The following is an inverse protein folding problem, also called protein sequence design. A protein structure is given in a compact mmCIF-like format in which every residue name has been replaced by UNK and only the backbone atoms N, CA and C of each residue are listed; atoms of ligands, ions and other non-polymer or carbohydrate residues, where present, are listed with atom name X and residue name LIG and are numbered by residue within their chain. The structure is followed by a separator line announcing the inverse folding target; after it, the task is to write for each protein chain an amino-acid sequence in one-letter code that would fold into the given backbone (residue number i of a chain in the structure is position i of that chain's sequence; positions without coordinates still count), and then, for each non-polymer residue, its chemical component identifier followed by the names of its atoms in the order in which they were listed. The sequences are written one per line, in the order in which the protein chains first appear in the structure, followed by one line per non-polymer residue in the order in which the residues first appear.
data_IF_673251334431
#
_entry.id   IF_673251334431
#
_cell.length_a   1.000
_cell.length_b   1.000
_cell.length_c   1.000
_cell.angle_alpha   90.00
_cell.angle_beta   90.00
_cell.angle_gamma   90.00
#
_symmetry.space_group_name_H-M   'P 1'
#
loop_
_entity.id
_entity.type
_entity.pdbx_description
1 polymer ?
#
# COMPACT_ATOMS: atom_id res chain seq x y z
N UNK A 1 -5.55 15.63 -5.96
CA UNK A 1 -5.09 14.20 -5.21
C UNK A 1 -3.32 14.32 -4.61
N UNK A 2 -3.08 13.70 -2.72
CA UNK A 2 -1.85 13.42 -2.54
C UNK A 2 -1.66 12.53 -2.40
N UNK A 3 -0.29 12.04 -2.80
CA UNK A 3 0.25 10.71 -2.17
C UNK A 3 0.88 10.80 -0.58
N UNK A 4 0.46 10.51 0.22
CA UNK A 4 1.01 10.04 1.55
C UNK A 4 2.27 9.18 2.04
N UNK A 5 2.62 8.25 1.42
CA UNK A 5 3.98 7.14 1.64
C UNK A 5 5.22 8.19 1.72
N UNK A 6 5.89 8.47 2.70
CA UNK A 6 6.94 8.69 2.91
C UNK A 6 8.01 7.91 3.49
N UNK A 7 7.71 7.03 3.63
CA UNK A 7 9.18 5.75 3.57
C UNK A 7 9.09 5.01 2.23
N UNK A 8 10.28 4.30 2.56
CA UNK A 8 10.88 3.43 1.41
C UNK A 8 9.43 1.71 2.01
N UNK A 9 9.35 1.25 0.85
CA UNK A 9 8.19 0.39 1.40
C UNK A 9 9.42 -1.31 0.86
N UNK A 10 10.19 -1.09 0.03
CA UNK A 10 10.45 -2.43 -0.72
C UNK A 10 12.18 -2.40 -0.08
N UNK A 11 12.22 -3.30 0.91
CA UNK A 11 13.53 -3.65 1.46
C UNK A 11 14.26 -5.29 1.24
N UNK A 12 15.10 -5.25 0.42
CA UNK A 12 15.64 -6.23 -0.01
C UNK A 12 17.10 -6.63 0.18
N UNK A 13 17.83 -7.63 0.85
CA UNK A 13 18.64 -7.34 1.90
C UNK A 13 19.72 -6.53 1.31
N UNK A 14 20.71 -6.68 0.05
CA UNK A 14 21.42 -6.11 -0.25
C UNK A 14 21.52 -4.64 -1.60
N UNK A 15 19.96 -4.56 -1.68
CA UNK A 15 19.43 -3.55 -2.53
C UNK A 15 19.24 -2.53 -1.87
N UNK A 16 19.44 -0.94 -2.43
CA UNK A 16 18.87 -0.11 -1.94
C UNK A 16 17.24 0.02 -1.54
N UNK A 17 16.83 0.61 -0.66
CA UNK A 17 15.27 0.67 -0.56
C UNK A 17 14.72 1.42 -1.57
N UNK A 18 13.56 1.16 -2.01
CA UNK A 18 12.90 1.78 -3.27
C UNK A 18 11.28 1.91 -2.35
N UNK A 19 10.65 2.84 -2.53
CA UNK A 19 8.98 3.62 -2.31
C UNK A 19 8.72 3.06 -4.01
N UNK A 20 7.87 2.26 -3.76
CA UNK A 20 7.38 1.34 -4.87
C UNK A 20 5.73 1.34 -4.54
N UNK A 21 5.32 1.03 -3.32
CA UNK A 21 4.10 0.99 -2.54
C UNK A 21 3.65 2.51 -2.67
N UNK A 22 2.27 2.98 -3.07
CA UNK A 22 2.19 4.27 -3.02
C UNK A 22 0.81 4.60 -2.63
N UNK A 23 0.01 5.35 -1.95
CA UNK A 23 -1.12 5.95 -1.27
C UNK A 23 -1.63 7.33 -2.12
N UNK A 24 -2.79 7.23 -2.54
CA UNK A 24 -3.34 8.45 -3.59
C UNK A 24 -4.82 8.38 -2.68
N UNK A 25 -5.26 9.62 -1.93
CA UNK A 25 -6.39 9.79 -1.80
C UNK A 25 -6.81 11.62 -2.75
N UNK A 26 -8.07 12.17 -2.30
CA UNK A 26 -8.44 13.19 -2.77
C UNK A 26 -8.50 13.54 -1.04
N UNK A 27 -7.90 14.77 -1.12
CA UNK A 27 -7.50 15.63 0.57
C UNK A 27 -8.67 15.14 1.53
N UNK A 28 -8.78 14.09 2.34
CA UNK A 28 -9.40 13.85 3.41
C UNK A 28 -9.25 14.45 4.43
N UNK A 29 -9.92 15.23 5.12
CA UNK A 29 -10.10 15.92 6.09
C UNK A 29 -10.67 15.40 7.26
N UNK A 30 -9.83 14.84 8.21
CA UNK A 30 -8.60 15.16 8.88
C UNK A 30 -8.17 14.02 7.58
N UNK A 31 -6.47 14.28 7.73
CA UNK A 31 -5.53 13.26 6.72
C UNK A 31 -5.40 12.19 6.94
N UNK A 32 -5.17 11.52 6.40
CA UNK A 32 -5.29 9.64 6.82
C UNK A 32 -3.80 9.67 7.95
N UNK A 33 -3.92 8.61 8.39
CA UNK A 33 -2.89 7.98 9.48
C UNK A 33 -2.56 6.66 8.87
N UNK A 34 -1.18 6.41 8.61
CA UNK A 34 -0.41 5.37 8.02
C UNK A 34 0.89 5.27 9.50
N UNK A 35 0.72 3.81 8.64
CA UNK A 35 1.67 2.73 9.86
C UNK A 35 2.60 2.28 9.41
N UNK A 36 3.77 2.37 8.82
CA UNK A 36 4.82 1.06 8.30
C UNK A 36 4.83 -0.03 9.55
N UNK A 37 4.61 -1.10 9.15
CA UNK A 37 4.55 -2.29 9.81
C UNK A 37 5.67 -3.14 9.11
N UNK A 38 6.32 -3.73 9.91
CA UNK A 38 7.67 -4.20 9.31
C UNK A 38 7.64 -5.70 9.00
N UNK A 39 7.90 -6.06 7.82
CA UNK A 39 7.62 -7.75 6.88
C UNK A 39 8.58 -8.47 8.49
N UNK A 40 7.31 -8.88 9.31
CA UNK A 40 7.72 -10.16 10.05
C UNK A 40 7.26 -11.44 9.21
N UNK A 41 7.47 -11.42 7.87
CA UNK A 41 7.00 -12.58 7.04
C UNK A 41 7.60 -13.02 5.66
N UNK A 42 7.18 -13.52 4.44
CA UNK A 42 7.32 -13.71 3.58
C UNK A 42 8.08 -12.63 1.98
N UNK A 43 7.59 -11.41 2.64
CA UNK A 43 7.47 -10.49 1.92
C UNK A 43 8.87 -9.88 1.87
N UNK A 44 9.07 -8.95 0.55
CA UNK A 44 10.51 -7.98 0.81
C UNK A 44 9.84 -6.56 0.89
N UNK A 45 8.25 -6.11 0.65
CA UNK A 45 7.21 -5.17 0.71
C UNK A 45 7.30 -5.07 2.57
N UNK A 46 6.70 -4.12 3.20
CA UNK A 46 6.65 -3.26 4.43
C UNK A 46 4.89 -3.47 3.94
N UNK A 47 4.45 -3.59 5.10
CA UNK A 47 3.17 -3.67 5.02
C UNK A 47 2.69 -2.22 5.50
N UNK A 48 1.54 -1.46 4.71
CA UNK A 48 0.79 -0.37 4.88
C UNK A 48 -0.17 -0.48 5.81
N UNK A 49 -0.43 0.04 6.82
CA UNK A 49 -1.82 -0.17 7.52
C UNK A 49 -2.51 1.61 7.23
N UNK A 50 -3.54 1.82 6.99
CA UNK A 50 -4.15 2.88 6.76
C UNK A 50 -4.97 2.87 7.23
N UNK A 51 -5.73 4.16 8.46
CA UNK A 51 -6.90 4.75 9.05
C UNK A 51 -7.34 6.21 8.26
N UNK A 52 -8.21 5.67 7.69
CA UNK A 52 -9.45 6.69 6.84
C UNK A 52 -10.33 6.58 7.37
N UNK A 53 -10.98 7.88 7.79
CA UNK A 53 -12.63 8.61 8.15
C UNK A 53 -13.13 7.98 7.09
N UNK A 54 -14.58 7.50 7.11
CA UNK A 54 -15.41 6.76 6.16
C UNK A 54 -16.19 8.43 5.74
N UNK A 55 -15.73 9.01 4.80
CA UNK A 55 -16.62 9.73 3.61
C UNK A 55 -17.30 8.89 2.85
N UNK A 56 -18.00 9.25 2.58
CA UNK A 56 -19.57 8.72 2.47
C UNK A 56 -19.30 7.49 1.03
N UNK A 57 -18.89 6.30 0.69
CA UNK A 57 -18.45 5.30 -0.32
C UNK A 57 -17.25 4.81 -0.50
N UNK A 58 -16.47 4.23 0.47
CA UNK A 58 -15.71 3.33 0.38
C UNK A 58 -16.12 2.20 -0.66
N UNK A 59 -15.44 2.14 -1.86
CA UNK A 59 -15.95 0.69 -2.36
C UNK A 59 -14.79 0.07 -2.85
N UNK A 60 -14.42 -0.81 -2.09
CA UNK A 60 -13.54 -2.25 -2.64
C UNK A 60 -13.88 -2.59 -3.84
N UNK A 61 -12.99 -2.96 -4.58
CA UNK A 61 -12.72 -3.47 -6.14
C UNK A 61 -11.70 -4.69 -5.79
N UNK A 62 -11.84 -5.99 -5.92
CA UNK A 62 -11.05 -6.76 -6.07
C UNK A 62 -11.00 -7.73 -7.54
N UNK A 63 -11.53 -7.00 -8.34
CA UNK A 63 -10.83 -7.71 -10.29
C UNK A 63 -9.90 -7.52 -10.56
N UNK A 64 -9.41 -7.11 -9.51
CA UNK A 64 -7.57 -7.07 -9.87
C UNK A 64 -6.85 -8.71 -9.90
N UNK A 65 -8.00 -9.24 -8.86
CA UNK A 65 -7.38 -10.90 -8.35
C UNK A 65 -7.59 -11.63 -9.82
N UNK A 66 -8.67 -11.86 -10.36
CA UNK A 66 -8.90 -12.24 -11.77
C UNK A 66 -8.00 -12.41 -12.65
N UNK A 67 -7.31 -11.64 -13.11
CA UNK A 67 -6.17 -11.86 -14.31
C UNK A 67 -4.45 -12.41 -13.87
N UNK A 68 -4.43 -12.57 -12.58
CA UNK A 68 -3.11 -13.47 -11.89
C UNK A 68 -3.62 -15.00 -12.25
N UNK A 69 -4.78 -15.97 -12.94
CA UNK A 69 -4.67 -17.31 -13.36
C UNK A 69 -3.43 -17.74 -14.41
N UNK A 70 -2.82 -16.47 -15.35
CA UNK A 70 -2.32 -16.86 -16.27
C UNK A 70 -0.54 -17.30 -16.18
N UNK A 71 -0.28 -17.47 -15.48
CA UNK A 71 1.20 -18.12 -15.17
C UNK A 71 0.98 -18.95 -14.07
N UNK A 72 0.40 -20.17 -13.98
CA UNK A 72 1.31 -21.75 -13.24
C UNK A 72 1.29 -22.42 -14.74
N UNK A 73 3.06 -22.65 -14.54
CA UNK A 73 3.59 -23.62 -15.56
C UNK A 73 2.95 -24.88 -15.52
#
# INVERSE_FOLDING_TARGET
MNQWVEESTKYRREEEPLMLDLVFTKKPEPPPSIHYLSPMGRSDHVTLELEILEEDGIRFRDDYKKEMKLCRN
#
